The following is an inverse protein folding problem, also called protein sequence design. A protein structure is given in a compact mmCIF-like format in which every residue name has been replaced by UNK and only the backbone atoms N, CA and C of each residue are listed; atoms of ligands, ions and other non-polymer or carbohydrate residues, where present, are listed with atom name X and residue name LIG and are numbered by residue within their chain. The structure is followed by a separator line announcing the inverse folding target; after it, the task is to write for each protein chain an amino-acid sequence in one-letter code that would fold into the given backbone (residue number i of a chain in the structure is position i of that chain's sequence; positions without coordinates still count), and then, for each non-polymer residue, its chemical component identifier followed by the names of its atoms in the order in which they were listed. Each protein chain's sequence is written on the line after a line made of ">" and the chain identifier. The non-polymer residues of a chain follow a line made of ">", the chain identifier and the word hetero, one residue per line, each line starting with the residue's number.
data_IF_877425976565
#
_entry.id   IF_877425976565
#
_cell.length_a   1.000
_cell.length_b   1.000
_cell.length_c   1.000
_cell.angle_alpha   90.00
_cell.angle_beta   90.00
_cell.angle_gamma   90.00
#
_symmetry.space_group_name_H-M   'P 1'
#
loop_
_entity.id
_entity.type
_entity.pdbx_description
1 polymer ?
#
# COMPACT_ATOMS: atom_id res chain seq x y z
N UNK A 1 64.45 72.81 37.03
CA UNK A 1 63.21 71.61 36.39
C UNK A 1 63.35 70.26 36.76
N UNK A 2 61.77 69.45 37.33
CA UNK A 2 61.92 68.44 36.53
C UNK A 2 62.24 67.34 38.34
N UNK A 3 61.74 66.80 38.99
CA UNK A 3 61.87 65.96 40.17
C UNK A 3 61.92 64.22 39.48
N UNK A 4 61.77 63.42 40.54
CA UNK A 4 61.82 62.09 40.19
C UNK A 4 61.10 61.10 40.04
N UNK A 5 61.16 60.34 39.89
CA UNK A 5 61.13 58.78 39.39
C UNK A 5 59.33 58.47 40.74
N UNK A 6 58.40 58.43 39.90
CA UNK A 6 57.36 57.31 40.66
C UNK A 6 57.17 55.92 40.02
N UNK A 7 57.21 54.99 41.08
CA UNK A 7 56.83 53.48 40.13
C UNK A 7 54.78 53.18 40.52
N UNK A 8 54.90 51.76 39.73
CA UNK A 8 53.53 51.62 39.02
C UNK A 8 52.66 51.23 40.18
N UNK A 9 51.38 51.92 39.65
CA UNK A 9 50.19 51.58 40.35
C UNK A 9 50.05 49.85 40.76
N UNK A 10 49.36 49.46 41.90
CA UNK A 10 48.93 48.30 42.17
C UNK A 10 47.16 48.19 41.58
N UNK A 11 47.25 46.88 41.24
CA UNK A 11 45.77 46.86 40.95
C UNK A 11 44.27 47.39 41.99
N UNK A 12 43.62 47.60 41.61
CA UNK A 12 42.27 47.52 42.56
C UNK A 12 41.89 46.64 43.21
N UNK A 13 41.51 46.91 44.67
CA UNK A 13 40.70 45.13 45.61
C UNK A 13 39.41 45.17 45.00
N UNK A 14 39.54 43.91 44.88
CA UNK A 14 38.03 43.39 44.38
C UNK A 14 37.23 43.44 45.43
N UNK A 15 36.07 44.11 45.54
CA UNK A 15 35.27 44.22 47.19
C UNK A 15 34.31 42.19 46.63
N UNK A 16 34.64 42.06 48.07
CA UNK A 16 34.23 40.41 48.27
C UNK A 16 32.74 40.61 48.05
N UNK A 17 31.73 40.23 47.29
CA UNK A 17 30.37 40.28 47.86
C UNK A 17 30.11 39.82 48.98
N UNK A 18 29.10 40.88 49.64
CA UNK A 18 28.61 40.66 51.17
C UNK A 18 27.45 39.87 50.89
N UNK A 19 27.51 39.00 51.73
CA UNK A 19 26.81 37.62 52.48
C UNK A 19 24.73 37.63 51.89
N UNK A 20 24.11 38.72 51.08
CA UNK A 20 23.04 39.08 51.45
C UNK A 20 22.69 39.02 49.85
N UNK A 21 22.93 38.41 48.98
CA UNK A 21 22.43 38.52 47.37
C UNK A 21 22.39 37.14 47.04
N UNK A 22 21.37 36.23 48.27
CA UNK A 22 21.29 34.85 47.52
C UNK A 22 19.30 34.77 47.69
N UNK A 23 19.26 35.84 46.97
CA UNK A 23 17.76 35.76 46.63
C UNK A 23 17.28 36.71 45.86
N UNK A 24 17.57 36.01 44.59
CA UNK A 24 16.81 36.92 43.22
C UNK A 24 16.68 35.87 42.24
N UNK A 25 16.20 35.12 41.92
CA UNK A 25 15.90 33.95 40.92
C UNK A 25 15.88 35.42 39.24
N UNK A 26 16.84 34.90 38.72
CA UNK A 26 17.17 35.39 37.34
C UNK A 26 16.24 34.30 36.36
N UNK A 27 15.05 34.48 36.17
CA UNK A 27 14.44 33.49 35.60
C UNK A 27 15.35 34.41 33.99
N UNK A 28 15.86 33.63 33.24
CA UNK A 28 16.47 33.41 32.07
C UNK A 28 15.16 33.37 31.30
N UNK A 29 14.70 33.62 30.07
CA UNK A 29 13.79 34.00 29.28
C UNK A 29 14.49 32.10 28.50
N UNK A 30 13.44 31.43 28.80
CA UNK A 30 13.79 30.25 27.57
C UNK A 30 13.24 30.51 26.81
N UNK A 31 13.81 30.81 25.67
CA UNK A 31 14.21 30.63 24.34
C UNK A 31 14.34 29.38 23.67
N UNK A 32 12.79 28.89 23.30
CA UNK A 32 12.45 27.66 22.99
C UNK A 32 12.67 27.74 21.37
N UNK A 33 14.46 27.50 20.98
CA UNK A 33 14.48 27.39 19.56
C UNK A 33 14.01 26.54 18.93
N UNK A 34 12.74 27.24 18.19
CA UNK A 34 11.98 26.10 17.28
C UNK A 34 12.74 25.76 15.91
N UNK A 35 13.48 24.84 16.48
CA UNK A 35 14.36 24.26 15.02
C UNK A 35 13.26 23.40 14.11
N UNK A 36 13.52 23.88 12.89
CA UNK A 36 12.34 23.60 11.86
C UNK A 36 13.00 21.54 11.65
N UNK A 37 11.90 21.33 11.54
CA UNK A 37 12.01 19.46 11.27
C UNK A 37 12.45 19.90 9.83
N UNK A 38 13.26 18.28 9.83
CA UNK A 38 14.08 17.32 8.48
C UNK A 38 13.35 17.85 7.38
N UNK A 39 13.79 18.10 6.06
CA UNK A 39 13.22 18.26 4.88
C UNK A 39 12.84 16.71 4.83
N UNK A 40 11.29 17.24 4.38
CA UNK A 40 10.98 15.28 3.89
C UNK A 40 11.59 14.81 2.81
N UNK A 41 11.66 13.36 2.96
CA UNK A 41 11.93 13.03 1.63
C UNK A 41 11.34 13.10 0.74
N UNK A 42 12.27 13.24 -0.67
CA UNK A 42 11.85 13.69 -1.71
C UNK A 42 10.87 12.61 -2.48
N UNK A 43 9.27 13.40 -2.57
CA UNK A 43 8.27 12.46 -2.84
C UNK A 43 8.09 11.85 -4.01
N UNK A 44 8.09 10.32 -4.42
CA UNK A 44 8.03 9.15 -5.43
C UNK A 44 7.44 9.83 -5.88
N UNK A 45 7.70 10.14 -7.51
CA UNK A 45 6.75 10.13 -8.79
C UNK A 45 6.20 9.07 -9.19
N UNK A 46 4.80 8.69 -8.60
CA UNK A 46 3.88 7.45 -8.84
C UNK A 46 3.89 7.34 -10.64
N UNK A 47 4.81 6.12 -10.67
CA UNK A 47 5.01 5.48 -12.04
C UNK A 47 4.08 3.96 -12.62
N UNK A 48 4.54 3.55 -11.64
CA UNK A 48 4.10 1.93 -11.38
C UNK A 48 2.43 1.51 -11.38
N UNK A 49 1.78 2.64 -10.50
CA UNK A 49 0.36 2.69 -10.59
C UNK A 49 -0.88 3.28 -11.82
N UNK A 50 0.27 3.76 -12.63
CA UNK A 50 -0.41 4.45 -13.83
C UNK A 50 0.05 3.47 -15.07
N UNK A 51 0.85 2.96 -14.76
CA UNK A 51 1.49 1.58 -15.93
C UNK A 51 0.71 0.48 -15.60
N UNK A 52 0.25 -0.01 -14.34
CA UNK A 52 -0.78 -0.96 -14.04
C UNK A 52 -2.01 -0.62 -14.93
N UNK A 53 -2.37 0.96 -14.44
CA UNK A 53 -4.14 1.23 -14.96
C UNK A 53 -3.41 0.93 -16.33
N UNK A 54 -2.83 0.99 -17.16
CA UNK A 54 -2.45 1.26 -19.04
C UNK A 54 -2.47 -0.48 -19.05
N UNK A 55 -2.00 -1.22 -18.39
CA UNK A 55 -1.89 -2.69 -18.38
C UNK A 55 -3.09 -3.31 -18.51
N UNK A 56 -3.71 -3.42 -17.55
CA UNK A 56 -5.49 -3.75 -17.25
C UNK A 56 -6.20 -3.53 -18.13
N UNK A 57 -6.02 -1.46 -18.89
CA UNK A 57 -7.08 -1.29 -19.67
C UNK A 57 -6.79 -2.07 -21.32
N UNK A 58 -5.52 -1.84 -21.40
CA UNK A 58 -5.01 -2.38 -22.66
C UNK A 58 -5.48 -4.23 -22.79
N UNK A 59 -5.38 -4.98 -21.51
CA UNK A 59 -5.68 -6.10 -21.66
C UNK A 59 -7.21 -6.64 -21.47
N UNK A 60 -8.09 -5.13 -21.06
CA UNK A 60 -9.21 -5.53 -21.15
C UNK A 60 -9.40 -5.19 -22.87
N UNK A 61 -9.36 -4.39 -23.37
CA UNK A 61 -9.37 -3.84 -24.94
C UNK A 61 -9.08 -5.27 -25.69
N UNK A 62 -7.95 -5.86 -25.26
CA UNK A 62 -7.29 -7.00 -26.40
C UNK A 62 -8.67 -8.36 -25.61
N UNK A 63 -8.46 -8.31 -24.70
CA UNK A 63 -9.51 -9.47 -24.57
C UNK A 63 -11.11 -9.32 -25.12
N UNK A 64 -11.54 -7.84 -25.19
CA UNK A 64 -12.88 -7.55 -26.03
C UNK A 64 -12.76 -7.73 -27.62
N UNK A 65 -12.10 -7.64 -27.49
CA UNK A 65 -11.26 -7.94 -29.71
C UNK A 65 -11.20 -9.68 -29.64
N UNK A 66 -10.51 -10.17 -28.80
CA UNK A 66 -10.62 -11.54 -29.22
C UNK A 66 -11.80 -12.43 -28.99
N UNK A 67 -12.99 -11.83 -28.06
CA UNK A 67 -14.19 -11.99 -27.56
C UNK A 67 -15.11 -11.91 -28.78
N UNK A 68 -15.06 -10.77 -29.59
CA UNK A 68 -16.01 -10.82 -30.57
C UNK A 68 -17.29 -11.16 -31.22
N UNK A 69 -18.03 -10.45 -29.98
CA UNK A 69 -19.41 -10.82 -29.77
C UNK A 69 -20.41 -11.07 -31.34
N UNK A 70 -20.33 -10.58 -32.19
CA UNK A 70 -20.66 -10.40 -33.38
C UNK A 70 -21.11 -11.52 -34.31
N UNK A 71 -19.29 -12.03 -34.34
CA UNK A 71 -18.47 -13.50 -34.71
C UNK A 71 -19.31 -14.48 -34.11
N UNK A 72 -19.65 -14.67 -32.64
CA UNK A 72 -19.30 -15.80 -31.95
C UNK A 72 -20.69 -16.03 -31.66
N UNK A 73 -21.49 -14.94 -31.38
CA UNK A 73 -23.26 -15.57 -30.83
C UNK A 73 -23.77 -14.67 -31.87
N UNK A 74 -23.68 -14.12 -32.86
CA UNK A 74 -24.38 -13.06 -33.55
C UNK A 74 -24.93 -11.95 -33.12
N UNK A 75 -24.86 -10.83 -34.53
CA UNK A 75 -25.17 -9.52 -33.79
C UNK A 75 -26.40 -9.24 -33.10
N UNK A 76 -27.59 -10.02 -33.24
CA UNK A 76 -28.83 -9.28 -32.26
C UNK A 76 -28.89 -10.15 -30.90
N UNK A 77 -27.29 -10.42 -30.90
CA UNK A 77 -27.72 -10.66 -29.36
C UNK A 77 -26.30 -10.14 -28.31
N UNK A 78 -26.06 -9.27 -29.40
CA UNK A 78 -24.52 -8.03 -28.75
C UNK A 78 -25.13 -6.81 -28.25
N UNK A 79 -24.43 -6.35 -27.52
CA UNK A 79 -24.86 -5.12 -26.53
C UNK A 79 -24.28 -4.22 -27.28
N UNK A 80 -24.72 -3.03 -28.15
CA UNK A 80 -24.01 -1.94 -28.73
C UNK A 80 -23.18 -2.14 -30.15
N UNK A 81 -23.84 -3.25 -30.30
CA UNK A 81 -23.28 -3.92 -31.66
C UNK A 81 -22.97 -3.01 -32.85
N UNK A 82 -23.84 -1.41 -33.42
CA UNK A 82 -24.06 -0.82 -34.21
C UNK A 82 -23.05 0.00 -33.73
N UNK A 83 -22.95 0.40 -32.39
CA UNK A 83 -21.28 1.79 -32.44
C UNK A 83 -20.27 1.01 -31.60
N UNK A 84 -20.43 -0.48 -31.70
CA UNK A 84 -18.85 -0.55 -31.39
C UNK A 84 -17.76 -2.20 -31.80
N UNK A 85 -19.08 -2.42 -33.06
CA UNK A 85 -18.61 -3.64 -33.74
C UNK A 85 -18.14 -4.49 -33.19
N UNK A 86 -17.01 -5.03 -33.33
CA UNK A 86 -16.05 -6.26 -32.98
C UNK A 86 -16.05 -6.07 -31.48
N UNK A 87 -15.79 -5.41 -30.68
CA UNK A 87 -16.00 -4.70 -29.20
C UNK A 87 -17.23 -4.74 -28.41
N UNK A 88 -18.69 -5.17 -29.49
CA UNK A 88 -19.64 -5.53 -28.49
C UNK A 88 -19.71 -6.49 -27.64
N UNK A 89 -20.37 -5.74 -26.48
CA UNK A 89 -20.47 -6.90 -24.86
C UNK A 89 -21.41 -7.81 -25.33
N UNK A 90 -21.16 -9.06 -24.82
CA UNK A 90 -22.41 -10.01 -24.30
C UNK A 90 -23.80 -9.82 -24.22
N UNK A 91 -24.86 -10.12 -24.15
CA UNK A 91 -26.43 -9.79 -23.52
C UNK A 91 -26.26 -9.82 -21.76
N UNK A 92 -26.58 -9.04 -21.51
CA UNK A 92 -26.88 -9.05 -19.88
C UNK A 92 -27.62 -10.15 -18.91
N UNK A 93 -28.02 -11.01 -19.86
CA UNK A 93 -28.36 -12.16 -18.83
C UNK A 93 -26.82 -13.18 -18.61
N UNK A 94 -25.96 -13.31 -19.41
CA UNK A 94 -24.84 -13.90 -19.88
C UNK A 94 -23.75 -12.77 -18.70
N UNK A 95 -23.76 -11.87 -19.43
CA UNK A 95 -22.58 -10.84 -18.42
C UNK A 95 -23.23 -9.14 -18.45
N UNK A 96 -23.93 -9.22 -17.06
CA UNK A 96 -24.49 -8.70 -16.47
C UNK A 96 -23.77 -6.72 -16.21
N UNK A 97 -22.52 -7.47 -16.41
CA UNK A 97 -21.57 -5.97 -16.20
C UNK A 97 -20.46 -5.60 -17.53
N UNK A 98 -21.23 -5.65 -18.46
CA UNK A 98 -20.91 -5.25 -20.04
C UNK A 98 -19.47 -5.69 -20.36
N UNK A 99 -19.28 -7.07 -20.71
CA UNK A 99 -18.21 -7.80 -20.78
C UNK A 99 -18.19 -9.10 -21.92
N UNK A 100 -16.70 -9.65 -22.04
CA UNK A 100 -16.76 -10.52 -22.67
C UNK A 100 -17.58 -12.30 -22.14
N UNK A 101 -17.74 -13.11 -23.44
CA UNK A 101 -18.41 -14.15 -22.72
C UNK A 101 -17.08 -15.16 -21.44
N UNK A 102 -17.82 -15.84 -20.71
CA UNK A 102 -17.28 -16.86 -19.89
C UNK A 102 -16.05 -17.57 -20.65
N UNK A 103 -16.69 -17.95 -21.68
CA UNK A 103 -15.25 -18.64 -22.68
C UNK A 103 -13.86 -17.88 -23.07
N UNK A 104 -14.39 -16.32 -23.46
CA UNK A 104 -13.20 -15.59 -23.90
C UNK A 104 -12.37 -15.49 -22.75
N UNK A 105 -12.99 -15.48 -21.27
CA UNK A 105 -12.42 -15.18 -19.92
C UNK A 105 -10.90 -16.34 -19.71
N UNK A 106 -11.97 -17.49 -19.67
CA UNK A 106 -11.05 -18.86 -19.63
C UNK A 106 -9.74 -18.90 -20.43
N UNK A 107 -10.26 -18.86 -21.70
CA UNK A 107 -8.66 -19.07 -22.69
C UNK A 107 -7.62 -17.96 -22.27
N UNK A 108 -8.14 -16.87 -21.98
CA UNK A 108 -7.07 -16.10 -22.33
C UNK A 108 -6.46 -15.58 -20.79
N UNK A 109 -6.78 -17.16 -19.93
CA UNK A 109 -6.09 -17.12 -18.34
C UNK A 109 -6.73 -16.69 -17.25
N UNK A 110 -7.84 -16.64 -17.60
CA UNK A 110 -9.29 -16.59 -15.90
C UNK A 110 -9.03 -17.67 -15.39
N UNK A 111 -8.90 -17.35 -13.96
CA UNK A 111 -8.46 -18.29 -13.10
C UNK A 111 -9.76 -19.37 -12.53
N UNK A 112 -9.55 -20.76 -13.58
CA UNK A 112 -10.25 -21.65 -13.44
C UNK A 112 -9.77 -22.71 -12.70
N UNK A 113 -10.72 -23.30 -11.77
CA UNK A 113 -10.02 -24.37 -10.87
C UNK A 113 -9.49 -25.60 -11.53
N UNK A 114 -10.30 -26.47 -12.62
CA UNK A 114 -9.59 -27.53 -13.34
C UNK A 114 -8.50 -27.13 -13.82
N UNK A 115 -8.32 -25.91 -14.81
CA UNK A 115 -6.95 -26.06 -15.46
C UNK A 115 -5.57 -25.59 -14.53
N UNK A 116 -6.03 -25.15 -13.48
CA UNK A 116 -4.38 -24.80 -12.34
C UNK A 116 -4.62 -25.84 -11.37
N UNK A 117 -5.77 -26.54 -11.12
CA UNK A 117 -5.17 -27.57 -10.21
C UNK A 117 -4.97 -29.02 -11.10
N UNK A 118 -5.80 -29.02 -12.12
CA UNK A 118 -5.67 -30.59 -12.97
C UNK A 118 -4.34 -30.69 -13.83
N UNK A 119 -4.80 -29.21 -15.25
CA UNK A 119 -4.08 -28.94 -15.67
C UNK A 119 -2.76 -28.49 -15.42
N UNK A 120 -2.05 -28.01 -14.46
CA UNK A 120 -1.32 -27.45 -13.71
C UNK A 120 -0.46 -26.12 -14.37
N UNK A 121 -1.62 -25.64 -14.70
CA UNK A 121 -1.36 -24.07 -15.35
C UNK A 121 -1.32 -22.49 -14.25
N UNK A 122 -0.74 -22.93 -13.36
CA UNK A 122 -0.37 -22.10 -12.39
C UNK A 122 -0.15 -20.86 -12.99
N UNK A 123 0.40 -20.18 -14.10
CA UNK A 123 0.45 -18.97 -14.36
C UNK A 123 -0.83 -17.95 -14.34
N UNK A 124 -2.12 -18.72 -14.50
CA UNK A 124 -3.15 -18.30 -13.78
C UNK A 124 -3.65 -17.89 -13.04
N UNK A 125 -2.68 -17.86 -11.55
CA UNK A 125 -2.75 -17.45 -10.35
C UNK A 125 -2.46 -15.72 -10.86
N UNK A 126 -1.52 -15.31 -11.67
CA UNK A 126 -1.02 -14.26 -11.94
C UNK A 126 -1.82 -13.50 -13.00
N UNK A 127 -1.96 -14.01 -14.16
CA UNK A 127 -2.69 -13.67 -15.42
C UNK A 127 -4.04 -13.48 -15.21
N UNK A 128 -4.75 -13.92 -14.32
CA UNK A 128 -6.33 -13.32 -13.89
C UNK A 128 -6.75 -12.17 -13.42
N UNK A 129 -5.56 -11.57 -12.78
CA UNK A 129 -5.01 -10.34 -12.03
C UNK A 129 -5.34 -9.23 -13.31
N UNK A 130 -5.09 -9.30 -14.60
CA UNK A 130 -4.96 -8.71 -15.57
C UNK A 130 -6.54 -8.43 -16.24
N UNK A 131 -7.47 -9.33 -16.21
CA UNK A 131 -8.18 -9.37 -17.35
C UNK A 131 -9.30 -9.31 -16.19
N UNK A 132 -10.64 -8.89 -16.67
CA UNK A 132 -11.70 -8.37 -15.89
C UNK A 132 -13.09 -8.84 -16.75
N UNK A 133 -14.13 -8.85 -15.72
CA UNK A 133 -15.30 -9.35 -15.97
C UNK A 133 -15.91 -8.53 -17.23
N UNK A 134 -15.98 -7.61 -17.03
CA UNK A 134 -16.48 -6.55 -17.57
C UNK A 134 -16.27 -4.74 -17.63
N UNK A 135 -16.42 -4.00 -18.49
CA UNK A 135 -16.73 -2.48 -18.16
C UNK A 135 -16.26 -1.77 -17.09
N UNK A 136 -17.73 -2.65 -16.24
CA UNK A 136 -18.03 -1.84 -14.75
C UNK A 136 -16.97 -2.54 -14.33
N UNK A 137 -16.23 -3.41 -13.93
CA UNK A 137 -15.44 -4.02 -12.90
C UNK A 137 -14.39 -3.52 -13.37
N UNK A 138 -13.97 -3.58 -14.71
CA UNK A 138 -12.79 -2.86 -15.18
C UNK A 138 -12.88 -0.94 -13.94
N UNK A 139 -13.46 -0.16 -14.36
CA UNK A 139 -13.96 1.01 -14.27
C UNK A 139 -13.73 0.96 -12.50
N UNK A 140 -14.20 0.28 -11.59
CA UNK A 140 -14.27 -0.15 -10.37
C UNK A 140 -13.04 -0.22 -9.43
N UNK A 141 -12.35 -1.07 -10.70
CA UNK A 141 -10.87 -1.80 -9.91
C UNK A 141 -9.83 -0.78 -10.21
N UNK A 142 -10.14 0.39 -11.23
CA UNK A 142 -8.97 1.30 -12.01
C UNK A 142 -9.29 2.32 -11.46
N UNK A 143 -10.48 2.82 -10.65
CA UNK A 143 -10.68 4.11 -10.18
C UNK A 143 -10.05 3.59 -8.49
N UNK A 144 -10.30 2.62 -7.75
CA UNK A 144 -9.94 2.26 -6.79
C UNK A 144 -8.04 2.21 -6.75
N UNK A 145 -7.63 1.61 -8.28
CA UNK A 145 -6.55 1.01 -8.23
C UNK A 145 -5.64 3.06 -7.83
N UNK A 146 -6.06 3.94 -9.00
CA UNK A 146 -5.70 5.43 -9.02
C UNK A 146 -5.68 6.06 -7.75
N UNK A 147 -6.99 6.41 -6.85
CA UNK A 147 -7.24 6.47 -5.57
C UNK A 147 -5.93 6.19 -4.42
N UNK A 148 -5.95 5.00 -4.08
CA UNK A 148 -5.32 3.80 -3.34
C UNK A 148 -3.50 3.71 -3.96
N UNK A 149 -3.66 3.09 -5.06
CA UNK A 149 -1.98 2.78 -5.72
C UNK A 149 -1.54 4.23 -5.61
N UNK A 150 -1.82 5.24 -6.41
CA UNK A 150 -1.24 6.34 -6.20
C UNK A 150 -0.77 6.74 -4.80
N UNK A 151 -1.28 7.00 -3.86
CA UNK A 151 -1.33 7.21 -2.51
C UNK A 151 -0.19 6.98 -2.10
N UNK A 152 -0.41 5.61 -2.17
CA UNK A 152 0.94 4.15 -1.64
C UNK A 152 2.33 4.20 -2.25
N UNK A 153 1.80 4.48 -3.49
CA UNK A 153 3.55 4.79 -4.14
C UNK A 153 3.81 5.93 -3.99
N UNK A 154 3.60 7.13 -3.77
CA UNK A 154 4.17 8.41 -3.76
C UNK A 154 4.75 8.02 -2.03
N UNK A 155 3.85 7.10 -1.24
CA UNK A 155 3.96 7.14 0.25
C UNK A 155 5.60 6.58 0.62
N UNK A 156 5.55 5.35 0.07
CA UNK A 156 6.67 4.06 -0.08
C UNK A 156 7.33 4.02 -1.51
N UNK A 157 6.64 4.38 -2.88
CA UNK A 157 7.97 4.38 -3.57
C UNK A 157 7.28 2.56 -4.05
N UNK A 158 7.65 2.62 -5.42
CA UNK A 158 7.15 1.60 -6.34
C UNK A 158 7.83 -0.04 -5.96
N UNK A 159 9.10 0.74 -5.48
CA UNK A 159 9.58 -0.88 -5.22
C UNK A 159 9.35 -1.97 -3.67
N UNK A 160 7.97 -1.17 -3.14
CA UNK A 160 7.53 -1.72 -2.02
C UNK A 160 6.19 -2.05 -2.64
N UNK A 161 5.08 -0.89 -3.27
CA UNK A 161 4.21 -1.00 -3.51
C UNK A 161 3.67 -2.38 -4.63
N UNK A 162 4.81 -2.10 -5.69
CA UNK A 162 5.19 -3.34 -6.84
C UNK A 162 4.62 -4.28 -6.46
N UNK A 163 5.38 -5.24 -5.49
CA UNK A 163 6.09 -6.56 -5.09
C UNK A 163 4.43 -6.91 -3.52
N UNK A 164 4.35 -6.23 -3.40
CA UNK A 164 3.22 -5.88 -2.16
C UNK A 164 1.66 -6.24 -3.16
N UNK A 165 1.80 -5.37 -4.46
CA UNK A 165 0.48 -5.61 -5.12
C UNK A 165 0.42 -7.18 -5.66
N UNK A 166 1.73 -7.88 -6.16
CA UNK A 166 1.65 -9.18 -6.75
C UNK A 166 1.73 -9.94 -5.59
N UNK A 167 1.98 -9.88 -4.58
CA UNK A 167 1.93 -10.68 -3.35
C UNK A 167 0.56 -10.96 -3.06
N UNK A 168 -0.18 -9.69 -3.22
CA UNK A 168 -1.52 -9.64 -2.92
C UNK A 168 -2.40 -10.28 -3.52
N UNK A 169 -2.25 -9.94 -4.79
CA UNK A 169 -3.07 -10.63 -6.18
C UNK A 169 -3.14 -12.32 -6.27
N UNK A 170 -1.67 -12.96 -5.87
CA UNK A 170 -1.42 -14.06 -6.14
C UNK A 170 -1.98 -14.71 -4.96
N UNK A 171 -1.98 -13.91 -3.82
CA UNK A 171 -3.09 -14.76 -2.33
C UNK A 171 -4.45 -14.95 -2.33
N UNK A 172 -4.65 -13.68 -3.24
CA UNK A 172 -6.10 -13.69 -3.67
C UNK A 172 -6.22 -14.79 -4.59
N UNK A 173 -6.04 -14.92 -5.31
CA UNK A 173 -5.86 -15.93 -6.63
C UNK A 173 -5.60 -17.40 -6.21
N UNK A 174 -5.12 -17.67 -5.17
CA UNK A 174 -4.60 -18.76 -4.11
C UNK A 174 -5.72 -19.17 -3.42
N UNK A 175 -6.24 -18.18 -2.98
CA UNK A 175 -7.41 -18.41 -1.78
C UNK A 175 -8.81 -18.37 -2.62
N UNK A 176 -9.12 -17.90 -3.77
CA UNK A 176 -10.02 -18.08 -4.86
C UNK A 176 -10.33 -19.67 -5.15
N UNK A 177 -8.89 -19.99 -5.75
CA UNK A 177 -9.08 -21.22 -6.20
C UNK A 177 -9.23 -22.32 -5.69
N UNK A 178 -8.64 -22.35 -4.51
CA UNK A 178 -8.70 -22.94 -2.99
C UNK A 178 -10.32 -23.40 -2.63
N UNK A 179 -10.91 -22.23 -2.88
CA UNK A 179 -12.45 -22.38 -2.30
C UNK A 179 -13.48 -22.27 -3.67
N UNK A 180 -13.00 -22.37 -4.78
CA UNK A 180 -13.65 -22.90 -6.26
C UNK A 180 -13.81 -24.12 -6.47
N UNK A 181 -13.15 -24.81 -5.68
CA UNK A 181 -13.10 -26.41 -5.74
C UNK A 181 -14.09 -26.50 -6.24
N UNK A 182 -13.73 -27.68 -7.58
CA UNK A 182 -14.74 -28.00 -8.36
C UNK A 182 -16.02 -27.55 -9.07
N UNK A 183 -16.49 -26.16 -9.03
CA UNK A 183 -17.43 -24.91 -9.50
C UNK A 183 -16.45 -24.56 -11.13
N UNK A 184 -17.28 -24.81 -11.86
CA UNK A 184 -17.08 -23.94 -13.34
C UNK A 184 -17.84 -22.46 -13.40
N UNK A 185 -16.71 -22.00 -12.91
CA UNK A 185 -16.21 -20.71 -12.09
C UNK A 185 -15.48 -19.96 -12.81
N UNK A 186 -15.29 -18.82 -13.50
CA UNK A 186 -13.78 -18.31 -13.94
C UNK A 186 -13.84 -17.30 -12.77
N UNK A 187 -13.15 -17.00 -12.25
CA UNK A 187 -12.34 -15.65 -11.64
C UNK A 187 -11.24 -14.59 -12.42
N UNK A 188 -11.80 -13.28 -12.25
CA UNK A 188 -10.55 -12.89 -12.68
C UNK A 188 -10.75 -11.35 -12.07
N UNK A 189 -9.80 -10.34 -12.12
CA UNK A 189 -9.62 -8.77 -11.77
C UNK A 189 -9.01 -9.12 -10.69
N UNK A 190 -8.15 -7.33 -11.10
CA UNK A 190 -7.15 -6.91 -9.83
C UNK A 190 -7.71 -6.94 -8.04
N UNK A 191 -8.95 -6.76 -8.02
CA UNK A 191 -9.30 -6.91 -6.88
C UNK A 191 -8.72 -7.49 -5.49
N UNK A 192 -7.99 -9.27 -5.65
CA UNK A 192 -7.54 -8.97 -4.86
C UNK A 192 -5.94 -9.00 -4.32
N UNK A 193 -5.54 -7.56 -5.64
CA UNK A 193 -3.88 -7.12 -4.95
C UNK A 193 -4.98 -5.76 -4.57
N UNK A 194 -6.22 -5.18 -5.00
CA UNK A 194 -6.49 -3.69 -4.36
C UNK A 194 -6.83 -4.07 -2.47
N UNK A 195 -7.48 -5.02 -2.60
CA UNK A 195 -7.74 -5.24 -0.91
C UNK A 195 -6.36 -5.48 -0.31
N UNK A 196 -5.20 -5.94 -0.70
CA UNK A 196 -4.39 -6.63 0.27
C UNK A 196 -3.52 -4.86 -0.20
N UNK A 197 -3.68 -4.40 -0.77
CA UNK A 197 -2.93 -2.51 -0.57
C UNK A 197 -4.05 -2.07 0.85
N UNK A 198 -5.38 -2.01 0.57
CA UNK A 198 -5.97 -1.88 2.04
C UNK A 198 -5.34 -2.90 3.25
N UNK A 199 -5.25 -4.01 3.05
CA UNK A 199 -4.69 -4.78 3.88
C UNK A 199 -3.46 -4.17 4.64
N UNK A 200 -2.58 -3.66 3.78
CA UNK A 200 -0.95 -3.23 4.29
C UNK A 200 -1.44 -1.63 4.74
N UNK A 201 -2.05 -1.31 4.06
CA UNK A 201 -2.19 0.45 5.00
C UNK A 201 -2.96 0.06 6.42
N UNK A 202 -3.39 -1.14 6.54
CA UNK A 202 -3.95 -1.74 8.21
C UNK A 202 -2.54 -2.33 9.00
N UNK A 203 -1.64 -3.04 8.46
CA UNK A 203 -0.16 -3.38 8.80
C UNK A 203 0.18 -2.22 9.19
N UNK A 204 0.59 -0.83 7.94
CA UNK A 204 1.31 0.27 8.32
C UNK A 204 0.80 1.19 10.04
N UNK A 205 -0.75 1.27 9.81
CA UNK A 205 -1.56 1.71 11.12
C UNK A 205 -1.16 0.93 12.14
N UNK A 206 -1.09 -0.48 12.64
CA UNK A 206 -0.45 -0.79 13.40
C UNK A 206 0.63 -0.95 13.75
N UNK A 207 1.87 -0.98 12.75
CA UNK A 207 3.07 -0.48 12.95
C UNK A 207 3.33 0.77 13.50
N UNK A 208 2.43 1.95 13.44
CA UNK A 208 2.71 2.98 13.34
C UNK A 208 1.73 3.92 14.62
N UNK A 209 0.45 2.61 15.09
CA UNK A 209 0.12 3.31 16.15
C UNK A 209 0.01 4.62 16.72
N UNK A 210 1.31 4.71 17.48
CA UNK A 210 1.78 6.02 18.58
C UNK A 210 1.90 7.09 17.68
N UNK A 211 2.00 7.23 16.39
CA UNK A 211 2.22 8.29 15.68
C UNK A 211 0.32 9.45 15.16
N UNK A 212 -0.33 8.39 15.19
CA UNK A 212 -1.38 8.81 14.93
C UNK A 212 -2.21 9.74 16.10
N UNK A 213 -2.47 10.78 15.98
CA UNK A 213 -3.31 11.38 17.06
C UNK A 213 -4.68 11.27 17.44
N UNK A 214 -5.53 10.76 16.39
CA UNK A 214 -6.68 10.07 16.48
C UNK A 214 -6.73 9.09 16.38
N UNK A 215 -6.24 8.07 17.03
CA UNK A 215 -6.21 6.61 16.52
C UNK A 215 -7.38 5.83 16.16
N UNK A 216 -8.27 6.12 17.04
CA UNK A 216 -9.95 5.45 17.37
C UNK A 216 -10.77 6.12 15.95
N UNK A 217 -10.40 7.10 15.27
CA UNK A 217 -11.44 7.71 14.24
C UNK A 217 -10.41 7.10 13.06
N UNK A 218 -9.11 7.30 12.78
CA UNK A 218 -8.28 6.73 11.41
C UNK A 218 -9.05 5.30 11.57
N UNK A 219 -8.88 4.29 12.67
CA UNK A 219 -9.02 2.64 12.37
C UNK A 219 -10.78 2.30 12.00
N UNK A 220 -11.57 3.32 12.62
CA UNK A 220 -12.95 3.11 12.22
C UNK A 220 -13.18 3.49 10.83
N UNK A 221 -12.52 4.93 10.59
CA UNK A 221 -13.01 4.60 9.02
C UNK A 221 -12.42 3.50 7.96
N UNK A 222 -11.09 3.30 8.19
CA UNK A 222 -10.42 2.41 7.43
C UNK A 222 -11.26 0.73 7.70
N UNK A 223 -11.56 0.67 8.62
CA UNK A 223 -12.38 -0.44 8.71
C UNK A 223 -13.94 -0.31 8.45
N UNK A 224 -14.24 1.04 8.43
CA UNK A 224 -15.37 1.25 7.59
C UNK A 224 -15.41 1.45 6.06
N UNK A 225 -14.47 1.19 5.25
CA UNK A 225 -14.15 1.32 4.27
C UNK A 225 -13.62 -0.26 3.87
N UNK A 226 -12.90 -1.17 4.81
CA UNK A 226 -12.70 -2.65 4.12
C UNK A 226 -14.24 -3.13 4.17
N UNK A 227 -15.05 -2.87 5.38
CA UNK A 227 -16.20 -3.84 5.42
C UNK A 227 -16.74 -3.10 4.33
N UNK A 228 -17.12 -1.91 3.82
CA UNK A 228 -17.84 -1.52 2.26
C UNK A 228 -17.60 -2.25 1.39
N UNK A 229 -16.41 -2.04 1.36
CA UNK A 229 -15.56 -3.06 -0.08
C UNK A 229 -15.99 -4.56 0.33
N UNK A 230 -15.79 -4.77 1.42
CA UNK A 230 -15.89 -6.17 1.34
C UNK A 230 -17.52 -6.79 1.36
N UNK A 231 -18.33 -5.65 1.63
CA UNK A 231 -19.63 -6.18 1.73
C UNK A 231 -20.36 -5.94 0.25
N UNK A 232 -19.72 -5.23 -0.91
CA UNK A 232 -19.98 -4.75 -2.35
C UNK A 232 -19.53 -6.65 -2.73
N UNK A 233 -18.59 -7.05 -2.50
CA UNK A 233 -18.45 -8.36 -2.36
C UNK A 233 -19.75 -9.54 -2.39
N UNK A 234 -20.70 -9.29 -1.56
CA UNK A 234 -21.99 -10.10 -1.56
C UNK A 234 -22.32 -9.79 -2.64
N UNK A 235 -22.34 -9.01 -3.86
CA UNK A 235 -22.72 -8.91 -4.95
C UNK A 235 -22.48 -10.20 -5.87
N UNK A 236 -23.64 -10.81 -6.70
CA UNK A 236 -23.21 -12.44 -6.96
C UNK A 236 -22.53 -11.81 -8.12
N UNK A 237 -21.31 -12.95 -8.66
CA UNK A 237 -20.80 -12.93 -9.13
C UNK A 237 -19.02 -12.21 -8.73
N UNK A 238 -18.81 -11.99 -7.51
CA UNK A 238 -17.80 -11.40 -7.04
C UNK A 238 -17.35 -12.05 -6.14
N UNK A 239 -16.23 -12.44 -6.03
CA UNK A 239 -15.29 -13.52 -5.53
C UNK A 239 -14.66 -12.67 -4.42
N UNK A 240 -15.12 -13.44 -3.27
CA UNK A 240 -15.02 -12.96 -1.77
C UNK A 240 -13.55 -13.72 -1.33
N UNK A 241 -13.48 -14.67 -1.84
CA UNK A 241 -12.48 -15.57 -1.81
C UNK A 241 -11.04 -14.82 -1.99
N UNK A 242 -11.32 -14.58 -3.27
CA UNK A 242 -9.99 -13.97 -3.38
C UNK A 242 -9.75 -12.14 -2.78
N UNK A 243 -11.09 -11.74 -2.50
CA UNK A 243 -10.75 -10.53 -1.81
C UNK A 243 -10.00 -10.87 -0.05
N UNK A 244 -10.80 -11.68 0.33
CA UNK A 244 -9.90 -11.91 1.48
C UNK A 244 -9.02 -12.31 1.74
N UNK A 245 -8.02 -13.51 0.43
CA UNK A 245 -6.93 -13.93 0.20
C UNK A 245 -5.80 -13.10 0.19
N UNK A 246 -6.45 -12.02 -0.61
CA UNK A 246 -5.66 -10.76 -0.91
C UNK A 246 -4.79 -9.53 0.49
N UNK A 247 -6.37 -9.49 1.06
CA UNK A 247 -6.46 -8.45 2.27
C UNK A 247 -5.27 -9.44 3.40
N UNK A 248 -5.36 -10.76 3.43
CA UNK A 248 -5.06 -11.09 4.30
C UNK A 248 -3.56 -11.22 4.16
N UNK A 249 -3.23 -11.39 2.37
CA UNK A 249 -1.51 -11.37 2.22
C UNK A 249 -1.50 -10.23 2.21
N UNK A 250 -1.99 -8.98 1.58
CA UNK A 250 -1.41 -7.68 1.77
C UNK A 250 -0.75 -7.38 2.94
N UNK A 251 -2.06 -7.51 4.40
CA UNK A 251 -1.66 -7.45 5.78
C UNK A 251 -0.42 -7.51 6.11
N UNK A 252 -0.27 -9.14 5.97
CA UNK A 252 1.06 -9.91 6.11
C UNK A 252 2.53 -9.10 5.32
N UNK A 253 2.04 -9.21 4.25
CA UNK A 253 3.14 -8.34 3.18
C UNK A 253 3.73 -6.97 3.73
N UNK A 254 2.56 -6.22 4.12
CA UNK A 254 2.78 -4.97 4.30
C UNK A 254 3.63 -5.08 5.89
N UNK A 255 3.49 -5.73 7.09
CA UNK A 255 4.74 -5.55 7.78
C UNK A 255 6.07 -6.03 7.43
N UNK A 256 5.91 -6.45 6.55
CA UNK A 256 7.42 -7.46 5.53
C UNK A 256 8.18 -5.66 5.20
N UNK A 257 7.02 -5.22 4.21
CA UNK A 257 7.46 -4.49 2.95
C UNK A 257 7.52 -2.97 3.32
N UNK A 258 6.35 -2.38 4.24
CA UNK A 258 5.99 -1.27 4.68
C UNK A 258 6.66 -1.11 5.79
N UNK A 259 7.74 -1.81 6.88
CA UNK A 259 8.43 -0.99 7.69
C UNK A 259 9.25 -0.16 7.58
N UNK A 260 9.26 0.96 8.24
CA UNK A 260 9.63 2.15 8.40
C UNK A 260 10.34 2.39 9.83
N UNK A 261 11.91 3.03 9.66
CA UNK A 261 12.31 3.23 10.92
C UNK A 261 11.83 4.29 11.65
N UNK A 262 12.06 4.75 12.81
CA UNK A 262 11.28 5.38 13.88
C UNK A 262 12.63 6.64 13.82
N UNK A 263 12.75 7.90 13.10
CA UNK A 263 13.23 8.87 13.18
C UNK A 263 13.19 9.57 14.41
N UNK A 264 13.89 9.52 15.49
CA UNK A 264 14.01 10.73 16.24
C UNK A 264 15.36 12.25 15.71
N UNK A 265 14.92 12.45 14.64
CA UNK A 265 16.19 13.46 14.05
C UNK A 265 16.07 15.31 14.40
N UNK A 266 17.75 15.62 15.08
CA UNK A 266 17.76 16.91 15.27
C UNK A 266 18.93 17.22 14.20
N UNK A 267 18.60 18.66 13.90
CA UNK A 267 19.20 18.91 12.68
C UNK A 267 20.61 19.76 12.94
N UNK A 268 22.11 18.90 12.39
CA UNK A 268 23.40 19.50 12.48
C UNK A 268 23.34 20.77 12.58
N UNK A 269 22.56 21.69 12.20
CA UNK A 269 23.12 23.15 11.41
C UNK A 269 22.42 24.39 12.52
N UNK A 270 21.65 23.73 13.23
CA UNK A 270 20.95 24.35 14.65
C UNK A 270 21.71 24.36 15.91
N UNK A 271 22.71 23.75 15.96
CA UNK A 271 23.50 22.91 17.46
C UNK A 271 24.66 23.82 17.47
N UNK A 272 24.69 24.93 18.98
CA UNK A 272 25.91 25.71 19.44
C UNK A 272 27.20 24.91 19.22
N UNK A 273 28.23 25.70 18.97
CA UNK A 273 29.25 24.93 18.77
C UNK A 273 29.80 24.44 20.07
N UNK A 274 30.38 22.72 20.68
CA UNK A 274 30.60 22.63 21.82
C UNK A 274 29.02 21.31 21.91
N UNK A 275 28.22 21.51 21.37
CA UNK A 275 26.75 20.32 21.99
C UNK A 275 27.20 18.83 20.76
N UNK A 276 27.47 18.04 21.62
CA UNK A 276 27.51 16.75 20.61
C UNK A 276 26.66 16.00 20.43
N UNK A 277 25.85 15.84 19.38
CA UNK A 277 24.51 15.51 18.75
C UNK A 277 24.89 13.78 18.89
N UNK A 278 24.38 13.09 19.84
CA UNK A 278 24.23 11.87 19.52
C UNK A 278 23.11 11.38 18.09
N UNK A 279 23.99 11.44 16.95
CA UNK A 279 22.89 10.76 16.13
C UNK A 279 21.88 9.90 16.88
N UNK A 280 20.52 9.71 16.66
CA UNK A 280 19.52 8.92 17.01
C UNK A 280 19.54 8.13 15.52
N UNK A 281 20.38 6.97 15.81
CA UNK A 281 19.92 6.05 14.65
C UNK A 281 18.79 5.40 14.55
N UNK A 282 18.57 5.37 13.09
CA UNK A 282 17.29 5.30 12.65
C UNK A 282 17.65 3.75 13.48
N UNK A 283 16.31 3.44 14.02
CA UNK A 283 16.32 2.32 14.84
C UNK A 283 14.39 1.25 14.95
N UNK A 284 14.44 0.49 14.22
CA UNK A 284 13.23 -0.11 14.56
C UNK A 284 12.79 -0.70 15.92
N UNK A 285 11.75 -1.09 16.17
CA UNK A 285 11.35 -0.72 17.55
C UNK A 285 10.89 -2.72 17.78
N UNK A 286 10.87 -3.24 18.54
CA UNK A 286 11.02 -4.83 18.98
C UNK A 286 9.97 -5.44 18.49
N UNK A 287 8.51 -4.99 18.72
CA UNK A 287 7.52 -5.14 18.10
C UNK A 287 7.51 -5.33 16.66
N UNK A 288 8.06 -4.16 15.49
CA UNK A 288 8.35 -4.08 14.70
C UNK A 288 8.80 -5.87 14.12
N UNK A 289 10.41 -5.73 14.25
CA UNK A 289 10.61 -7.09 14.24
C UNK A 289 9.89 -8.89 14.46
N UNK A 290 9.26 -8.53 15.11
CA UNK A 290 8.66 -9.57 15.74
C UNK A 290 7.39 -9.58 15.21
N UNK A 291 6.35 -8.55 14.09
CA UNK A 291 5.76 -8.63 13.36
C UNK A 291 6.14 -9.10 12.30
N UNK A 292 7.44 -8.37 11.60
CA UNK A 292 7.84 -9.05 10.66
C UNK A 292 8.54 -10.80 9.97
N UNK A 293 8.88 -10.94 11.70
CA UNK A 293 9.30 -12.20 11.26
C UNK A 293 7.95 -13.35 11.75
N UNK A 294 7.07 -13.44 11.73
CA UNK A 294 5.59 -13.66 12.38
C UNK A 294 5.12 -14.00 11.06
N UNK A 295 5.04 -12.46 10.28
CA UNK A 295 4.66 -12.23 8.84
C UNK A 295 5.03 -13.00 7.84
N UNK A 296 6.48 -12.67 7.89
CA UNK A 296 7.30 -13.35 6.92
C UNK A 296 7.33 -14.96 6.81
N UNK A 297 7.18 -15.96 8.39
CA UNK A 297 6.68 -17.03 8.26
C UNK A 297 5.35 -17.57 7.88
N UNK A 298 4.36 -16.38 8.27
CA UNK A 298 2.84 -17.20 7.68
C UNK A 298 2.80 -16.95 6.14
N UNK A 299 3.91 -16.08 5.97
CA UNK A 299 3.16 -15.94 4.33
C UNK A 299 3.81 -17.23 3.65
N UNK A 300 5.32 -17.46 4.27
CA UNK A 300 5.79 -18.86 2.88
C UNK A 300 5.17 -19.70 3.21
N UNK A 301 4.68 -20.00 4.05
CA UNK A 301 3.97 -21.67 5.01
C UNK A 301 2.71 -21.27 4.29
N UNK A 302 1.85 -20.24 4.63
CA UNK A 302 0.61 -20.12 4.05
C UNK A 302 0.62 -20.51 2.33
N UNK A 303 1.82 -19.91 1.44
CA UNK A 303 1.75 -19.95 0.28
C UNK A 303 2.29 -21.55 0.18
N UNK A 304 3.06 -22.01 0.42
CA UNK A 304 3.58 -23.44 0.29
C UNK A 304 2.39 -24.74 0.39
N UNK A 305 1.68 -24.34 1.33
CA UNK A 305 0.69 -25.13 1.94
C UNK A 305 -0.81 -24.67 0.65
N UNK A 306 -0.81 -24.03 0.42
CA UNK A 306 -1.87 -23.37 -0.33
C UNK A 306 -1.63 -23.65 -1.96
N UNK A 307 -0.46 -23.44 -2.62
CA UNK A 307 0.35 -24.31 -3.66
C UNK A 307 0.05 -25.87 -3.35
N UNK A 308 0.71 -26.74 -2.40
CA UNK A 308 0.93 -28.02 -2.33
C UNK A 308 -0.69 -28.37 -2.69
N UNK A 309 -1.96 -27.64 -2.07
CA UNK A 309 -3.60 -27.78 -2.43
C UNK A 309 -4.11 -27.62 -3.42
N UNK A 310 -3.50 -26.87 -4.76
CA UNK A 310 -3.90 -26.34 -5.87
C UNK A 310 -2.79 -27.09 -6.71
#
# INVERSE_FOLDING_TARGET
>A
MGQPSRPSPSPPVQPTPSHNDIEKGSKRPRHKSKIPPPPPPKPWKPWFTPLVFVANTSVFIYTMYVNDCPHTSGTSKCILYEYLGRYSFQRFKENPLLGPSYITLKTLGGLDWTQVVEEKEYWRLFSCMWLHAGLVHLLINMLSLLGLGIRLEHEFGFVRIGPLYMISGFGGSLTSVLSLARKSIVSVGASGALFGLLGSMLSELITNWSNYTNKCSALSTMLLIICLNLAIGFLPRVDNSAHIGGFVSGLLAGFVLLMRPQYGYISSKHVPEGYQIKHKVAKHQVHQYVLFGISLVLLITGFAVGLSKA
#
